data_IF_000517275742
#
_entry.id   IF_000517275742
#
_cell.length_a   1.000
_cell.length_b   1.000
_cell.length_c   1.000
_cell.angle_alpha   90.00
_cell.angle_beta   90.00
_cell.angle_gamma   90.00
#
_symmetry.space_group_name_H-M   'P 1'
#
loop_
_entity.id
_entity.type
_entity.pdbx_description
1 polymer ?
#
# COMPACT_ATOMS: atom_id res chain seq x y z
N UNK A 1 -7.84 -23.44 -1.09
CA UNK A 1 -8.70 -22.01 -1.09
C UNK A 1 -9.23 -21.53 -2.25
N UNK A 2 -9.79 -21.94 -3.06
CA UNK A 2 -11.88 -22.11 -3.27
C UNK A 2 -12.20 -20.33 -2.89
N UNK A 3 -11.96 -20.00 -3.97
CA UNK A 3 -12.79 -17.98 -4.00
C UNK A 3 -13.84 -18.30 -5.16
N UNK A 4 -13.48 -18.62 -6.02
CA UNK A 4 -14.17 -17.97 -7.04
C UNK A 4 -13.89 -18.67 -8.27
N UNK A 5 -15.53 -19.85 -7.99
CA UNK A 5 -15.51 -21.23 -9.50
C UNK A 5 -16.19 -20.83 -10.38
N UNK A 6 -15.15 -19.53 -11.44
CA UNK A 6 -15.50 -19.14 -12.84
C UNK A 6 -14.58 -19.75 -14.13
N UNK A 7 -15.56 -19.63 -15.02
CA UNK A 7 -14.43 -20.24 -15.97
C UNK A 7 -13.22 -19.03 -16.89
N UNK A 8 -12.22 -19.38 -16.98
CA UNK A 8 -11.19 -18.26 -16.46
C UNK A 8 -11.65 -18.31 -18.49
N UNK A 9 -11.72 -16.55 -18.36
CA UNK A 9 -12.68 -16.16 -19.71
C UNK A 9 -11.15 -16.29 -20.67
N UNK A 10 -11.40 -15.78 -21.86
CA UNK A 10 -10.18 -16.20 -22.86
C UNK A 10 -10.14 -14.83 -22.91
N UNK A 11 -8.44 -14.79 -22.58
CA UNK A 11 -7.34 -14.10 -23.03
C UNK A 11 -6.97 -13.96 -24.11
N UNK A 12 -7.83 -12.85 -25.10
CA UNK A 12 -8.01 -12.77 -26.29
C UNK A 12 -6.23 -11.88 -26.53
N UNK A 13 -5.52 -12.23 -27.67
CA UNK A 13 -4.61 -12.00 -27.80
C UNK A 13 -4.04 -10.78 -27.91
N UNK A 14 -5.11 -9.42 -28.15
CA UNK A 14 -5.74 -8.25 -28.30
C UNK A 14 -5.56 -7.98 -26.84
N UNK A 15 -6.04 -8.46 -26.05
CA UNK A 15 -5.88 -7.85 -24.77
C UNK A 15 -5.03 -7.79 -23.82
N UNK A 16 -4.08 -9.21 -24.18
CA UNK A 16 -2.80 -9.33 -23.74
C UNK A 16 -1.74 -8.07 -24.46
N UNK A 17 -1.75 -7.49 -25.63
CA UNK A 17 -1.18 -6.96 -26.47
C UNK A 17 -1.52 -5.54 -25.59
N UNK A 18 -2.34 -5.54 -25.20
CA UNK A 18 -2.91 -4.19 -24.91
C UNK A 18 -2.13 -4.30 -23.13
N UNK A 19 -2.50 -5.00 -22.60
CA UNK A 19 -2.05 -5.19 -21.55
C UNK A 19 -0.78 -5.21 -21.32
N UNK A 20 -0.16 -5.17 -22.22
CA UNK A 20 1.48 -5.31 -22.27
C UNK A 20 1.79 -3.88 -22.49
N UNK A 21 1.41 -3.59 -23.35
CA UNK A 21 1.61 -2.06 -23.92
C UNK A 21 1.64 -0.96 -22.92
N UNK A 22 0.79 -0.91 -21.82
CA UNK A 22 0.79 -0.03 -21.23
C UNK A 22 1.85 -0.01 -19.77
N UNK A 23 2.01 1.45 -19.81
CA UNK A 23 3.37 1.28 -18.45
C UNK A 23 2.58 1.67 -17.26
N UNK A 24 2.52 0.28 -16.23
CA UNK A 24 1.73 0.25 -14.77
C UNK A 24 2.66 0.69 -14.12
N UNK A 25 2.47 1.89 -13.78
CA UNK A 25 3.58 2.63 -12.71
C UNK A 25 2.88 2.17 -11.27
N UNK A 26 2.08 1.78 -10.77
CA UNK A 26 1.67 1.43 -9.80
C UNK A 26 1.70 0.06 -9.04
N UNK A 27 2.81 -1.09 -10.26
CA UNK A 27 3.11 -2.02 -9.51
C UNK A 27 2.12 -3.33 -9.99
N UNK A 28 2.44 -4.39 -8.96
CA UNK A 28 1.30 -5.55 -9.71
C UNK A 28 -0.10 -5.89 -8.94
N UNK A 29 -0.25 -4.60 -8.45
CA UNK A 29 -1.74 -4.35 -7.49
C UNK A 29 -2.75 -3.71 -8.56
N UNK A 30 -1.80 -3.16 -9.20
CA UNK A 30 -2.80 -1.97 -10.44
C UNK A 30 -3.07 -3.27 -11.27
N UNK A 31 -2.02 -3.47 -12.24
CA UNK A 31 -2.74 -4.52 -13.25
C UNK A 31 -4.15 -5.78 -12.19
N UNK A 32 -4.00 -6.56 -11.32
CA UNK A 32 -4.74 -7.04 -10.56
C UNK A 32 -6.12 -6.55 -10.55
N UNK A 33 -5.94 -5.43 -10.21
CA UNK A 33 -7.70 -4.48 -9.80
C UNK A 33 -7.80 -4.18 -11.35
N UNK A 34 -7.64 -4.19 -12.45
CA UNK A 34 -7.66 -3.96 -13.52
C UNK A 34 -7.80 -4.90 -14.06
N UNK A 35 -7.45 -5.76 -13.79
CA UNK A 35 -7.98 -7.68 -14.26
C UNK A 35 -9.24 -7.90 -13.50
N UNK A 36 -9.33 -8.15 -12.05
CA UNK A 36 -10.76 -8.17 -11.23
C UNK A 36 -11.82 -7.18 -11.86
N UNK A 37 -11.43 -6.09 -12.43
CA UNK A 37 -12.55 -5.37 -12.98
C UNK A 37 -12.89 -5.36 -14.54
N UNK A 38 -11.85 -6.21 -14.96
CA UNK A 38 -12.15 -6.92 -16.43
C UNK A 38 -13.36 -8.09 -16.43
N UNK A 39 -13.14 -8.93 -15.34
CA UNK A 39 -13.18 -10.07 -15.45
C UNK A 39 -14.97 -9.82 -14.83
N UNK A 40 -15.55 -8.58 -14.12
CA UNK A 40 -16.47 -8.14 -13.72
C UNK A 40 -17.24 -7.62 -14.86
N UNK A 41 -16.68 -7.83 -15.89
CA UNK A 41 -17.74 -6.95 -17.06
C UNK A 41 -17.56 -4.88 -16.86
N UNK A 42 -16.96 -4.70 -15.84
CA UNK A 42 -17.13 -2.97 -15.62
C UNK A 42 -15.97 -2.27 -16.71
N UNK A 43 -15.52 -2.91 -17.32
CA UNK A 43 -14.76 -2.40 -18.56
C UNK A 43 -15.40 -2.58 -20.05
N UNK A 44 -16.57 -1.82 -20.48
CA UNK A 44 -17.05 -1.79 -21.55
C UNK A 44 -15.69 -0.99 -22.18
N UNK A 45 -15.08 -1.21 -23.30
CA UNK A 45 -13.95 -0.59 -24.23
C UNK A 45 -14.24 1.28 -24.08
N UNK A 46 -13.02 1.51 -24.21
CA UNK A 46 -13.29 3.12 -24.32
C UNK A 46 -13.55 3.82 -23.54
N UNK A 47 -13.58 3.84 -22.10
CA UNK A 47 -13.91 4.66 -20.75
C UNK A 47 -12.54 5.10 -20.23
N UNK A 48 -11.79 6.06 -20.35
CA UNK A 48 -10.66 6.61 -19.39
C UNK A 48 -11.44 6.65 -17.50
N UNK A 49 -11.58 5.59 -16.65
CA UNK A 49 -12.36 5.82 -15.55
C UNK A 49 -11.99 7.14 -14.89
N UNK A 50 -13.21 7.77 -14.55
CA UNK A 50 -12.75 9.06 -13.63
C UNK A 50 -12.11 8.50 -12.48
N UNK A 51 -10.80 9.08 -12.22
CA UNK A 51 -9.78 8.69 -11.36
C UNK A 51 -10.18 8.72 -9.60
N UNK A 52 -11.35 7.71 -9.27
CA UNK A 52 -11.19 7.90 -8.16
C UNK A 52 -10.17 8.41 -7.51
N UNK A 53 -10.64 9.83 -6.72
CA UNK A 53 -9.35 11.08 -6.08
C UNK A 53 -8.78 10.32 -4.83
N UNK A 54 -7.81 9.73 -5.34
CA UNK A 54 -6.66 9.87 -4.47
C UNK A 54 -5.44 8.73 -5.11
N UNK A 55 -4.73 9.22 -5.55
CA UNK A 55 -3.20 9.12 -5.52
C UNK A 55 -2.28 9.84 -6.53
N UNK A 56 -2.66 11.32 -5.98
CA UNK A 56 -1.06 11.78 -6.27
C UNK A 56 -0.28 11.16 -5.56
N UNK A 57 0.14 9.81 -6.23
CA UNK A 57 1.68 9.76 -5.40
C UNK A 57 2.66 9.29 -6.31
N UNK A 58 3.29 10.59 -6.43
CA UNK A 58 4.76 10.70 -6.95
C UNK A 58 5.47 10.43 -5.57
N UNK A 59 6.73 10.15 -6.64
CA UNK A 59 7.56 9.53 -5.18
C UNK A 59 7.93 10.54 -3.95
N UNK A 60 7.35 10.98 -3.50
CA UNK A 60 7.22 11.30 -2.17
C UNK A 60 6.16 10.90 -1.40
N UNK A 61 5.46 10.19 -1.70
CA UNK A 61 3.92 9.74 -1.08
C UNK A 61 3.96 8.17 -0.66
N UNK A 62 4.97 7.83 -1.73
CA UNK A 62 5.75 6.13 -1.66
C UNK A 62 6.63 6.23 -0.77
N UNK A 63 7.57 7.12 -0.61
CA UNK A 63 8.51 7.39 0.28
C UNK A 63 7.67 7.66 1.76
N UNK A 64 6.51 8.33 1.97
CA UNK A 64 6.18 8.92 2.81
C UNK A 64 4.93 7.12 3.81
N UNK A 65 4.46 6.68 2.66
CA UNK A 65 3.77 5.78 2.71
C UNK A 65 4.88 4.22 3.56
N UNK A 66 5.97 4.17 2.87
CA UNK A 66 6.94 3.46 3.41
C UNK A 66 7.35 3.79 4.50
N UNK A 67 8.10 4.89 5.26
CA UNK A 67 8.81 5.61 6.31
C UNK A 67 7.66 5.45 7.01
N UNK A 68 6.24 5.48 6.84
CA UNK A 68 5.21 4.97 8.12
C UNK A 68 5.39 3.74 8.27
N UNK A 69 5.35 3.25 7.04
CA UNK A 69 5.27 1.23 7.60
C UNK A 69 6.25 0.75 8.49
N UNK A 70 7.60 1.39 8.34
CA UNK A 70 8.81 1.17 8.87
C UNK A 70 9.05 1.60 10.06
N UNK A 71 8.80 2.42 10.46
CA UNK A 71 8.32 3.17 12.02
C UNK A 71 7.23 2.55 12.56
N UNK A 72 6.07 1.68 11.87
CA UNK A 72 5.61 1.10 12.91
C UNK A 72 5.80 -0.32 13.06
N UNK A 73 6.59 -0.44 11.74
CA UNK A 73 7.52 -2.40 12.05
C UNK A 73 8.38 -2.09 13.35
N UNK A 74 9.19 -1.23 13.79
CA UNK A 74 9.83 -0.83 14.75
C UNK A 74 9.24 -0.79 15.94
N UNK A 75 8.31 -0.04 16.05
CA UNK A 75 7.39 0.15 16.94
C UNK A 75 6.43 -0.86 17.81
N UNK A 76 6.33 -2.44 16.66
CA UNK A 76 5.84 -3.57 17.24
C UNK A 76 7.14 -4.10 17.75
N UNK A 77 8.59 -3.84 17.01
CA UNK A 77 9.30 -4.95 17.56
C UNK A 77 9.96 -4.26 18.72
N UNK A 78 9.60 -3.53 19.22
CA UNK A 78 10.16 -2.43 20.22
C UNK A 78 9.21 -2.19 21.52
N UNK A 79 8.08 -3.19 21.40
CA UNK A 79 7.08 -2.93 22.13
C UNK A 79 6.33 -1.41 22.43
N UNK A 80 6.52 -0.34 21.27
CA UNK A 80 6.09 0.83 21.42
C UNK A 80 7.14 1.89 22.15
N UNK A 81 8.28 0.94 22.52
CA UNK A 81 9.43 2.33 23.01
C UNK A 81 10.46 2.97 21.97
N UNK A 82 10.02 4.39 21.97
CA UNK A 82 10.23 5.10 20.84
C UNK A 82 11.67 5.11 21.30
N UNK A 83 12.62 5.61 22.14
CA UNK A 83 13.55 5.67 22.38
C UNK A 83 14.59 4.65 21.68
N UNK A 84 14.28 3.13 22.08
CA UNK A 84 14.77 2.39 21.04
C UNK A 84 14.53 2.26 19.86
N UNK A 85 12.91 2.45 19.08
CA UNK A 85 12.60 2.84 18.14
C UNK A 85 13.65 3.70 17.28
N UNK A 86 13.88 5.05 17.93
CA UNK A 86 14.93 6.20 17.55
C UNK A 86 16.15 5.46 17.49
N UNK A 87 17.05 5.00 17.99
CA UNK A 87 18.16 4.17 18.07
C UNK A 87 18.24 3.17 17.24
N UNK A 88 17.04 2.34 17.10
CA UNK A 88 17.18 1.02 15.82
C UNK A 88 17.34 1.91 14.67
N UNK A 89 16.18 2.86 14.19
CA UNK A 89 15.93 3.62 12.97
C UNK A 89 17.29 4.73 13.19
N UNK A 90 18.43 5.05 13.60
CA UNK A 90 19.42 5.71 13.45
C UNK A 90 18.70 7.28 13.36
N UNK A 91 17.86 7.90 14.36
CA UNK A 91 17.48 9.02 13.79
C UNK A 91 17.16 9.77 15.22
N UNK A 92 17.33 10.85 15.29
CA UNK A 92 17.48 11.70 16.55
C UNK A 92 15.78 11.57 16.88
N UNK A 93 15.38 11.40 18.50
CA UNK A 93 14.18 11.21 19.11
C UNK A 93 13.52 12.28 18.76
N UNK A 94 13.83 13.60 18.52
CA UNK A 94 13.39 14.66 17.88
C UNK A 94 12.38 14.42 16.59
N UNK A 95 13.53 13.60 15.23
CA UNK A 95 12.78 13.79 14.02
C UNK A 95 11.89 12.79 14.33
N UNK A 96 11.63 11.76 15.30
CA UNK A 96 11.09 10.87 15.39
C UNK A 96 9.70 10.91 15.95
N UNK A 97 9.68 11.95 17.01
CA UNK A 97 8.11 12.23 17.42
C UNK A 97 7.61 13.30 16.03
N UNK A 98 8.36 13.98 15.55
CA UNK A 98 7.68 14.85 14.59
C UNK A 98 7.21 13.63 12.98
N UNK A 99 7.63 13.05 12.92
CA UNK A 99 7.30 11.73 11.89
C UNK A 99 5.93 10.82 12.53
N UNK A 100 6.32 10.61 13.90
CA UNK A 100 4.85 10.22 14.59
C UNK A 100 3.53 11.28 14.39
N UNK A 101 4.23 12.14 14.47
CA UNK A 101 2.57 13.16 14.30
C UNK A 101 2.35 13.25 13.03
N UNK A 102 3.74 13.90 12.30
CA UNK A 102 3.07 13.71 10.52
C UNK A 102 2.14 12.22 10.22
N UNK A 103 2.61 11.35 10.46
CA UNK A 103 2.10 10.01 10.00
C UNK A 103 0.64 9.56 10.83
N UNK A 104 0.08 10.20 11.80
CA UNK A 104 -0.72 10.22 13.42
C UNK A 104 -0.60 8.56 13.67
N UNK A 105 1.01 8.23 14.43
CA UNK A 105 1.89 6.95 14.66
C UNK A 105 1.40 7.19 16.21
N UNK A 106 0.83 6.21 16.71
CA UNK A 106 0.96 6.66 18.42
C UNK A 106 1.58 5.49 18.99
N UNK A 107 2.54 5.43 19.50
CA UNK A 107 3.54 3.96 19.65
C UNK A 107 2.37 3.72 21.44
N UNK A 108 1.76 4.30 21.72
CA UNK A 108 1.13 3.36 22.85
C UNK A 108 -0.07 2.51 22.45
N UNK A 109 -0.07 2.51 21.05
CA UNK A 109 -0.89 1.37 20.84
C UNK A 109 0.13 0.12 20.40
N UNK A 110 0.91 0.17 20.30
CA UNK A 110 2.16 -0.70 20.31
C UNK A 110 2.71 -1.92 21.66
N UNK A 111 2.25 -1.11 22.72
CA UNK A 111 2.72 -1.73 23.68
C UNK A 111 1.88 -2.17 24.17
N UNK A 112 2.64 -3.98 24.41
CA UNK A 112 1.65 -5.12 25.13
C UNK A 112 0.68 -4.34 26.62
N UNK A 113 -0.29 -4.70 26.27
CA UNK A 113 -1.71 -4.34 27.53
C UNK A 113 -0.59 -4.83 29.10
N UNK A 114 -0.16 -3.64 29.53
CA UNK A 114 0.07 -4.47 30.97
C UNK A 114 -0.93 -5.05 31.53
N UNK A 115 -0.76 -6.32 31.58
CA UNK A 115 -2.11 -7.24 32.37
C UNK A 115 -1.81 -6.49 33.65
N UNK A 116 -3.23 -6.16 33.78
CA UNK A 116 -4.47 -5.39 34.79
C UNK A 116 -4.64 -6.98 35.25
#
# INVERSE_FOLDING_TARGET
AQKYNRPLPDISPMLLAWLQSQSWPGNVRELKHNAERFVLGLLTHHQPVPMTQQEESGLTACIDAFEKKLIEDMLRQTEGQVSLTARLLQLPRKTLYDKLNKHQIQPQVYRPESSS
#
